data_IF_900497873996
#
_entry.id   IF_900497873996
#
_cell.length_a   1.000
_cell.length_b   1.000
_cell.length_c   1.000
_cell.angle_alpha   90.00
_cell.angle_beta   90.00
_cell.angle_gamma   90.00
#
_symmetry.space_group_name_H-M   'P 1'
#
loop_
_entity.id
_entity.type
_entity.pdbx_description
1 polymer ?
#
# COMPACT_ATOMS: atom_id res chain seq x y z
N UNK A 1 -12.61 -10.18 17.80
CA UNK A 1 -12.47 -9.33 16.43
C UNK A 1 -10.74 -8.50 16.35
N UNK A 2 -10.70 -9.32 15.35
CA UNK A 2 -8.88 -8.88 15.36
C UNK A 2 -8.61 -7.23 14.97
N UNK A 3 -7.82 -6.32 15.73
CA UNK A 3 -7.61 -4.84 15.53
C UNK A 3 -7.06 -4.73 13.81
N UNK A 4 -7.66 -3.70 13.15
CA UNK A 4 -7.32 -3.63 12.07
C UNK A 4 -8.12 -4.41 10.77
N UNK A 5 -8.74 -5.22 10.77
CA UNK A 5 -9.70 -5.42 10.08
C UNK A 5 -10.98 -4.71 9.08
N UNK A 6 -11.04 -3.93 9.50
CA UNK A 6 -12.23 -3.03 9.52
C UNK A 6 -12.21 -1.33 8.83
N UNK A 7 -11.79 -0.81 7.74
CA UNK A 7 -11.40 0.08 7.27
C UNK A 7 -11.95 1.23 7.47
N UNK A 8 -13.65 1.59 7.75
CA UNK A 8 -13.93 2.30 8.74
C UNK A 8 -13.57 3.17 9.67
N UNK A 9 -12.51 2.58 10.40
CA UNK A 9 -11.99 3.21 11.42
C UNK A 9 -10.60 3.84 11.11
N UNK A 10 -10.45 3.73 9.49
CA UNK A 10 -9.09 3.84 9.34
C UNK A 10 -8.76 5.87 9.04
N UNK A 11 -9.89 6.43 9.64
CA UNK A 11 -9.61 8.15 9.67
C UNK A 11 -9.54 7.85 11.27
N UNK A 12 -10.03 7.51 12.04
CA UNK A 12 -9.73 7.35 13.44
C UNK A 12 -8.37 6.78 14.02
N UNK A 13 -7.93 6.21 13.10
CA UNK A 13 -6.87 5.99 13.59
C UNK A 13 -5.05 7.28 12.74
N UNK A 14 -5.99 7.43 11.51
CA UNK A 14 -5.06 8.47 10.76
C UNK A 14 -4.95 9.91 11.93
N UNK A 15 -5.72 10.29 12.57
CA UNK A 15 -6.06 11.15 13.86
C UNK A 15 -5.52 10.86 15.00
N UNK A 16 -5.04 10.05 15.49
CA UNK A 16 -4.82 9.44 16.74
C UNK A 16 -3.15 9.49 16.38
N UNK A 17 -2.60 8.70 15.09
CA UNK A 17 -1.40 8.79 14.93
C UNK A 17 -0.80 9.47 14.32
N UNK A 18 -1.58 11.15 14.18
CA UNK A 18 -1.38 12.46 13.83
C UNK A 18 -0.60 12.23 12.53
N UNK A 19 -1.11 11.19 11.17
CA UNK A 19 -1.08 10.98 10.22
C UNK A 19 -1.61 12.04 8.62
N UNK A 20 -1.22 12.20 8.06
CA UNK A 20 -2.06 13.06 7.34
C UNK A 20 -2.54 12.49 5.91
N UNK A 21 -2.26 11.45 5.11
CA UNK A 21 -2.74 10.91 4.60
C UNK A 21 -2.98 9.47 4.78
N UNK A 22 -4.01 8.94 4.54
CA UNK A 22 -4.20 7.57 4.74
C UNK A 22 -5.01 6.53 3.33
N UNK A 23 -4.03 5.39 2.97
CA UNK A 23 -5.17 4.39 2.24
C UNK A 23 -5.60 3.39 2.47
N UNK A 24 -5.95 2.52 1.69
CA UNK A 24 -5.79 1.20 1.90
C UNK A 24 -6.29 0.16 0.61
N UNK A 25 -6.39 -0.96 0.56
CA UNK A 25 -6.07 -1.87 -0.52
C UNK A 25 -7.99 -2.20 -0.82
N UNK A 26 -7.90 -2.86 -1.72
CA UNK A 26 -9.35 -3.35 -2.12
C UNK A 26 -10.33 -4.41 -0.91
N UNK A 27 -9.63 -4.81 -0.23
CA UNK A 27 -10.48 -5.30 0.75
C UNK A 27 -10.10 -5.07 2.08
N UNK A 28 -9.15 -3.60 2.37
CA UNK A 28 -9.37 -2.93 3.41
C UNK A 28 -8.46 -3.67 4.46
N UNK A 29 -7.43 -4.56 4.31
CA UNK A 29 -6.63 -5.21 5.06
C UNK A 29 -5.42 -4.73 5.50
N UNK A 30 -4.95 -4.46 4.29
CA UNK A 30 -3.32 -3.09 4.68
C UNK A 30 -4.14 -1.52 4.50
N UNK A 31 -3.08 -1.78 5.52
CA UNK A 31 -3.66 -0.06 5.53
C UNK A 31 -2.29 1.14 5.40
N UNK A 32 -1.91 1.73 5.01
CA UNK A 32 -1.30 2.75 4.59
C UNK A 32 -1.00 4.10 5.50
N UNK A 33 -0.04 4.43 6.28
CA UNK A 33 -0.65 5.78 6.85
C UNK A 33 0.87 7.24 6.54
N UNK A 34 0.66 7.63 6.16
CA UNK A 34 1.82 8.65 5.27
C UNK A 34 1.65 10.34 6.18
N UNK A 35 3.09 10.60 6.98
CA UNK A 35 3.20 11.69 7.34
C UNK A 35 3.19 12.85 6.06
N UNK A 36 3.31 14.32 6.57
CA UNK A 36 2.58 15.37 5.31
C UNK A 36 4.32 15.18 5.39
N UNK A 37 4.45 16.37 3.95
CA UNK A 37 5.08 16.57 2.80
C UNK A 37 5.89 15.03 1.78
N UNK A 38 4.76 13.93 1.96
CA UNK A 38 4.89 13.12 0.84
C UNK A 38 3.88 12.95 0.24
N UNK A 39 3.66 13.00 -0.94
CA UNK A 39 2.90 12.57 -2.65
C UNK A 39 2.48 11.06 -2.48
N UNK A 40 1.77 10.75 -2.65
CA UNK A 40 1.69 9.27 -3.07
C UNK A 40 0.62 8.86 -4.27
N UNK A 41 1.23 8.17 -4.84
CA UNK A 41 0.42 7.67 -6.27
C UNK A 41 -0.11 6.28 -5.90
N UNK A 42 -1.11 5.59 -6.14
CA UNK A 42 -1.67 3.95 -6.15
C UNK A 42 -0.84 3.66 -7.68
N UNK A 43 -0.08 2.56 -7.57
CA UNK A 43 0.40 1.91 -8.77
C UNK A 43 -0.53 0.49 -9.26
N UNK A 44 -0.73 -0.04 -7.97
CA UNK A 44 -1.39 -1.42 -8.02
C UNK A 44 -2.08 -1.52 -6.95
N UNK A 45 -3.52 -2.14 -6.76
CA UNK A 45 -4.44 -2.40 -5.34
C UNK A 45 -4.56 -3.54 -5.68
N UNK A 46 -4.50 -4.44 -4.80
CA UNK A 46 -5.51 -6.34 -4.54
C UNK A 46 -5.54 -6.79 -3.39
N UNK A 47 -6.16 -7.95 -3.50
CA UNK A 47 -6.35 -8.24 -2.32
C UNK A 47 -5.15 -8.60 -1.05
N UNK A 48 -3.96 -9.08 -1.87
CA UNK A 48 -3.00 -9.33 -1.00
C UNK A 48 -1.75 -8.09 -1.34
N UNK A 49 -1.33 -7.03 -2.10
CA UNK A 49 -1.04 -6.00 -1.69
C UNK A 49 -1.54 -4.57 -2.30
N UNK A 50 -0.67 -3.66 -1.89
CA UNK A 50 -0.84 -2.58 -2.04
C UNK A 50 0.51 -2.09 -2.55
N UNK A 51 0.73 -1.27 -3.87
CA UNK A 51 1.97 -0.34 -4.11
C UNK A 51 1.41 0.45 -4.40
N UNK A 52 2.28 1.44 -4.10
CA UNK A 52 2.53 3.18 -3.83
C UNK A 52 4.13 3.85 -4.54
N UNK A 53 3.98 4.60 -5.38
CA UNK A 53 4.57 5.79 -5.34
C UNK A 53 4.83 6.56 -4.49
N UNK A 54 5.60 6.68 -3.67
CA UNK A 54 5.84 7.86 -2.64
C UNK A 54 6.63 8.90 -3.27
N UNK A 55 6.59 10.09 -3.15
CA UNK A 55 7.22 11.65 -4.00
C UNK A 55 7.93 11.99 -2.34
N UNK A 56 8.75 12.21 -2.13
CA UNK A 56 9.52 13.07 -1.41
C UNK A 56 8.96 14.88 -1.61
N UNK A 57 9.51 15.56 -1.02
CA UNK A 57 9.71 16.98 -1.19
C UNK A 57 10.60 16.96 -2.03
N UNK A 58 12.00 16.77 -1.86
CA UNK A 58 13.33 17.22 -2.92
C UNK A 58 12.79 16.10 -4.09
N UNK A 59 12.02 15.60 -4.59
CA UNK A 59 11.73 15.14 -5.55
C UNK A 59 11.74 13.73 -5.75
N UNK A 60 12.96 13.01 -4.74
CA UNK A 60 12.95 11.73 -4.85
C UNK A 60 12.07 10.98 -4.73
N UNK A 61 11.91 10.26 -5.55
CA UNK A 61 10.67 8.71 -5.37
C UNK A 61 10.83 7.72 -4.92
N UNK A 62 10.20 6.62 -4.62
CA UNK A 62 10.40 5.38 -4.28
C UNK A 62 8.97 4.20 -4.61
N UNK A 63 9.09 3.32 -5.26
CA UNK A 63 8.49 2.45 -5.26
C UNK A 63 8.29 1.70 -4.25
N UNK A 64 7.21 1.69 -3.68
CA UNK A 64 6.81 0.84 -1.68
C UNK A 64 5.82 -0.22 -2.00
N UNK A 65 5.96 -1.40 -2.15
CA UNK A 65 4.90 -2.34 -2.39
C UNK A 65 4.46 -2.83 -0.85
N UNK A 66 3.11 -2.82 -0.22
CA UNK A 66 3.23 -3.31 1.16
C UNK A 66 2.37 -4.74 0.71
N UNK A 67 2.63 -5.55 1.52
CA UNK A 67 2.48 -6.84 1.11
C UNK A 67 1.58 -7.76 2.56
N UNK A 68 -0.09 -8.63 2.04
CA UNK A 68 0.04 -9.66 3.16
C UNK A 68 -0.25 -10.99 2.30
N UNK A 69 0.60 -11.72 2.30
CA UNK A 69 0.89 -13.26 1.33
C UNK A 69 0.17 -14.39 2.24
N UNK A 70 -0.80 -14.78 1.44
CA UNK A 70 -2.07 -15.79 1.59
C UNK A 70 -0.89 -17.06 1.85
N UNK A 71 -1.56 -18.25 2.69
CA UNK A 71 -1.19 -19.11 2.99
C UNK A 71 -1.40 -20.09 1.67
N UNK A 72 -2.17 -19.87 0.67
CA UNK A 72 -2.12 -20.96 -0.41
C UNK A 72 -0.77 -20.57 -1.47
N UNK A 73 -0.37 -21.57 -1.93
CA UNK A 73 0.69 -21.61 -2.98
C UNK A 73 -0.06 -20.75 -4.17
N UNK A 74 -0.91 -21.25 -4.53
CA UNK A 74 -1.50 -20.50 -5.83
C UNK A 74 -1.83 -19.32 -5.61
N UNK A 75 -2.25 -18.66 -4.46
CA UNK A 75 -2.37 -17.25 -4.52
C UNK A 75 -1.38 -16.95 -4.14
N UNK A 76 0.03 -17.02 -3.70
CA UNK A 76 1.30 -16.15 -3.61
C UNK A 76 1.76 -15.86 -4.87
N UNK A 77 1.55 -17.06 -5.62
CA UNK A 77 2.58 -16.87 -6.73
C UNK A 77 1.88 -15.82 -7.86
N UNK A 78 0.19 -15.20 -8.06
CA UNK A 78 -0.50 -14.74 -8.40
C UNK A 78 0.40 -13.07 -7.91
N UNK A 79 0.48 -13.05 -6.48
CA UNK A 79 0.64 -12.22 -5.90
C UNK A 79 2.10 -11.84 -6.52
N UNK A 80 3.14 -12.62 -6.22
CA UNK A 80 4.78 -12.37 -7.35
C UNK A 80 4.99 -12.13 -8.53
N UNK A 81 3.65 -12.64 -9.30
CA UNK A 81 3.81 -12.32 -10.78
C UNK A 81 3.47 -11.02 -11.11
N UNK A 82 2.31 -10.50 -10.40
CA UNK A 82 1.82 -9.04 -10.16
C UNK A 82 3.13 -8.52 -9.38
N UNK A 83 3.60 -8.81 -8.70
CA UNK A 83 4.68 -7.37 -7.72
C UNK A 83 5.91 -7.67 -9.28
N UNK A 84 5.96 -8.80 -9.39
CA UNK A 84 7.00 -8.79 -11.04
C UNK A 84 6.77 -8.10 -12.21
N UNK A 85 5.97 -7.96 -12.33
CA UNK A 85 5.35 -7.29 -13.21
C UNK A 85 5.69 -5.70 -13.53
N UNK A 86 5.12 -5.60 -12.05
CA UNK A 86 5.04 -3.86 -11.94
C UNK A 86 6.38 -3.46 -11.79
N UNK A 87 7.61 -4.58 -11.35
CA UNK A 87 8.97 -4.18 -10.81
C UNK A 87 9.62 -4.00 -12.59
N UNK A 88 9.05 -4.34 -14.18
CA UNK A 88 9.06 -4.03 -15.35
C UNK A 88 8.88 -3.10 -15.98
N UNK A 89 7.13 -2.95 -15.66
CA UNK A 89 7.20 -1.92 -16.32
C UNK A 89 6.98 -0.52 -15.51
N UNK A 90 7.26 -0.13 -14.44
CA UNK A 90 7.10 0.79 -13.70
C UNK A 90 9.42 1.07 -12.91
N UNK A 91 9.08 2.19 -14.07
CA UNK A 91 10.72 3.01 -13.88
C UNK A 91 10.08 3.95 -13.21
N UNK A 92 10.68 4.48 -11.84
CA UNK A 92 10.92 5.62 -11.41
C UNK A 92 11.38 6.67 -12.03
N UNK A 93 10.82 8.04 -11.95
CA UNK A 93 12.10 8.68 -13.50
C UNK A 93 12.99 9.47 -12.82
#
# INVERSE_FOLDING_TARGET
>A
MEQFQNSRHIQRYKRRLGMHYVNHNVNGQIWVFVKQHIHVGVIADSEQQLTLQLTLENGEQFLVSAVYAKCFAIERFSLWDEIFTISQEYVVP
#
